data_IF_638094849859
#
_entry.id   IF_638094849859
#
_cell.length_a   1.000
_cell.length_b   1.000
_cell.length_c   1.000
_cell.angle_alpha   90.00
_cell.angle_beta   90.00
_cell.angle_gamma   90.00
#
_symmetry.space_group_name_H-M   'P 1'
#
loop_
_entity.id
_entity.type
_entity.pdbx_description
1 polymer ?
#
# COMPACT_ATOMS: atom_id res chain seq x y z
N UNK A 1 8.54 -10.35 -21.33
CA UNK A 1 8.02 -11.37 -21.08
C UNK A 1 6.83 -10.62 -19.69
N UNK A 2 5.57 -11.19 -19.50
CA UNK A 2 4.77 -10.51 -18.57
C UNK A 2 5.05 -10.82 -17.33
N UNK A 3 5.20 -10.26 -16.41
CA UNK A 3 5.87 -9.99 -15.27
C UNK A 3 5.36 -10.95 -14.44
N UNK A 4 5.52 -11.80 -13.50
CA UNK A 4 4.78 -12.64 -12.25
C UNK A 4 3.59 -12.15 -12.22
N UNK A 5 2.31 -12.74 -11.81
CA UNK A 5 1.20 -12.16 -11.40
C UNK A 5 1.58 -12.15 -9.73
N UNK A 6 0.91 -11.19 -9.26
CA UNK A 6 0.91 -10.68 -7.85
C UNK A 6 0.30 -11.84 -7.00
N UNK A 7 0.26 -11.93 -5.80
CA UNK A 7 -0.45 -12.19 -4.69
C UNK A 7 -1.85 -11.92 -4.38
N UNK A 8 -1.86 -10.58 -4.61
CA UNK A 8 -3.36 -9.41 -4.51
C UNK A 8 -3.56 -9.92 -6.23
N UNK A 9 -4.75 -10.20 -6.98
CA UNK A 9 -4.67 -10.04 -8.12
C UNK A 9 -6.64 -10.60 -7.85
N UNK A 10 -7.28 -10.28 -9.44
CA UNK A 10 -9.06 -10.12 -9.33
C UNK A 10 -9.39 -11.58 -8.96
N UNK A 11 -8.57 -12.67 -8.91
CA UNK A 11 -9.02 -13.95 -8.11
C UNK A 11 -9.13 -14.06 -6.88
N UNK A 12 -8.30 -12.83 -6.34
CA UNK A 12 -8.31 -13.09 -4.52
C UNK A 12 -9.14 -12.61 -3.82
N UNK A 13 -9.52 -12.45 -3.11
CA UNK A 13 -10.31 -11.91 -1.52
C UNK A 13 -10.15 -10.71 -1.54
N UNK A 14 -8.78 -10.12 -1.46
CA UNK A 14 -8.12 -8.47 -1.17
C UNK A 14 -8.52 -7.96 -2.36
N UNK A 15 -7.98 -8.76 -3.78
CA UNK A 15 -8.01 -8.09 -4.87
C UNK A 15 -9.41 -8.00 -5.43
N UNK A 16 -10.86 -9.02 -5.34
CA UNK A 16 -11.53 -8.09 -5.75
C UNK A 16 -12.30 -7.19 -4.50
N UNK A 17 -12.02 -7.01 -2.94
CA UNK A 17 -12.31 -6.37 -2.35
C UNK A 17 -11.81 -4.89 -3.08
N UNK A 18 -10.59 -4.66 -3.13
CA UNK A 18 -9.77 -3.23 -4.01
C UNK A 18 -10.54 -3.00 -5.24
N UNK A 19 -10.92 -3.95 -6.33
CA UNK A 19 -11.61 -3.36 -7.48
C UNK A 19 -12.93 -3.24 -7.20
N UNK A 20 -13.61 -3.71 -6.04
CA UNK A 20 -15.08 -3.35 -5.92
C UNK A 20 -15.55 -1.92 -5.07
N UNK A 21 -14.30 -1.55 -4.23
CA UNK A 21 -14.20 -0.43 -3.92
C UNK A 21 -14.03 0.78 -4.25
N UNK A 22 -12.86 0.68 -5.25
CA UNK A 22 -12.47 1.78 -6.35
C UNK A 22 -13.65 1.79 -7.52
N UNK A 23 -14.48 0.98 -7.56
CA UNK A 23 -15.52 1.35 -8.18
C UNK A 23 -16.77 2.39 -7.60
N UNK A 24 -16.68 2.44 -6.39
CA UNK A 24 -17.70 3.48 -5.82
C UNK A 24 -17.70 4.42 -6.29
N UNK A 25 -18.65 5.23 -6.42
CA UNK A 25 -18.77 6.62 -6.70
C UNK A 25 -18.03 7.87 -5.53
N UNK A 26 -17.86 7.29 -4.48
CA UNK A 26 -16.95 8.26 -3.66
C UNK A 26 -16.14 7.58 -2.93
N UNK A 27 -15.30 6.84 -3.97
CA UNK A 27 -14.04 6.34 -4.32
C UNK A 27 -13.00 6.86 -5.36
N UNK A 28 -12.78 8.52 -5.20
CA UNK A 28 -12.15 9.01 -6.58
C UNK A 28 -10.77 9.39 -6.14
N UNK A 29 -10.10 9.83 -5.18
CA UNK A 29 -8.81 10.12 -4.77
C UNK A 29 -8.09 8.20 -4.15
N UNK A 30 -7.17 8.19 -5.12
CA UNK A 30 -6.57 6.40 -4.51
C UNK A 30 -4.96 6.64 -4.25
N UNK A 31 -4.37 6.51 -3.04
CA UNK A 31 -2.94 6.14 -2.98
C UNK A 31 -2.89 4.85 -2.37
N UNK A 32 -2.00 4.22 -3.20
CA UNK A 32 -1.45 2.74 -2.89
C UNK A 32 0.16 3.51 -3.00
N UNK A 33 0.70 2.57 -1.79
CA UNK A 33 2.36 2.47 -1.27
C UNK A 33 2.24 0.96 -1.35
N UNK A 34 3.52 0.83 -2.40
CA UNK A 34 3.61 -0.11 -3.01
C UNK A 34 3.36 -0.91 -4.13
N UNK A 35 3.73 -0.58 -5.17
CA UNK A 35 3.33 -1.14 -6.41
C UNK A 35 3.68 -2.35 -7.13
N UNK A 36 4.80 -2.98 -6.62
CA UNK A 36 6.33 -4.04 -7.02
C UNK A 36 6.46 -3.82 -9.04
N UNK A 37 5.65 -4.63 -9.11
CA UNK A 37 5.91 -5.19 -10.64
C UNK A 37 4.55 -4.37 -11.35
N UNK A 38 3.87 -3.87 -10.68
CA UNK A 38 2.20 -3.49 -11.21
C UNK A 38 1.05 -4.60 -11.64
N UNK A 39 1.35 -6.22 -11.23
CA UNK A 39 0.97 -6.83 -11.70
C UNK A 39 -0.34 -7.46 -10.55
N UNK A 40 -0.19 -6.86 -9.11
CA UNK A 40 -1.04 -7.32 -8.03
C UNK A 40 -1.64 -6.47 -7.68
N UNK A 41 -2.03 -5.44 -6.43
CA UNK A 41 -3.24 -5.10 -6.34
C UNK A 41 -3.43 -3.29 -7.10
N UNK A 42 -2.28 -2.74 -7.30
CA UNK A 42 -2.65 -1.80 -9.20
C UNK A 42 -2.85 -2.16 -10.34
N UNK A 43 -2.93 -3.70 -10.64
CA UNK A 43 -3.78 -4.36 -11.61
C UNK A 43 -5.35 -4.10 -10.95
N UNK A 44 -5.48 -4.71 -10.07
CA UNK A 44 -7.07 -4.47 -9.45
C UNK A 44 -6.94 -3.18 -9.07
N UNK A 45 -7.03 -1.80 -9.19
CA UNK A 45 -7.12 -0.48 -9.53
C UNK A 45 -7.49 -0.33 -10.43
N UNK A 46 -6.62 -0.75 -11.98
CA UNK A 46 -6.51 -0.39 -13.13
C UNK A 46 -7.73 -0.58 -13.82
N UNK A 47 -8.22 -2.10 -13.19
CA UNK A 47 -9.00 -2.43 -13.97
C UNK A 47 -10.73 -2.31 -13.79
N UNK A 48 -10.51 -1.26 -12.37
CA UNK A 48 -11.74 -0.84 -11.77
C UNK A 48 -12.19 0.05 -12.44
N UNK A 49 -10.72 0.68 -12.87
CA UNK A 49 -11.11 2.55 -13.31
C UNK A 49 -10.80 2.33 -15.07
N UNK A 50 -10.46 1.31 -15.40
CA UNK A 50 -10.93 1.34 -16.58
C UNK A 50 -12.73 0.99 -17.26
N UNK A 51 -13.44 1.04 -16.13
CA UNK A 51 -15.26 1.49 -16.33
C UNK A 51 -15.53 2.90 -16.02
N UNK A 52 -14.46 3.73 -15.22
CA UNK A 52 -14.87 4.67 -14.52
C UNK A 52 -14.51 5.98 -15.04
N UNK A 53 -15.18 6.93 -14.81
CA UNK A 53 -14.86 8.46 -15.52
C UNK A 53 -14.12 9.32 -14.69
N UNK A 54 -14.30 9.23 -13.44
CA UNK A 54 -13.44 10.61 -12.28
C UNK A 54 -12.55 9.65 -11.80
N UNK A 55 -11.51 10.07 -11.73
CA UNK A 55 -10.69 9.42 -10.70
C UNK A 55 -9.46 10.11 -10.65
N UNK A 56 -8.83 10.03 -9.50
CA UNK A 56 -6.86 10.26 -9.45
C UNK A 56 -6.25 9.21 -8.81
N UNK A 57 -5.60 8.50 -9.26
CA UNK A 57 -4.49 7.56 -8.71
C UNK A 57 -3.14 8.13 -9.01
N UNK A 58 -2.59 7.63 -7.76
CA UNK A 58 -1.20 7.89 -7.47
C UNK A 58 -0.88 6.22 -6.60
N UNK A 59 0.31 5.76 -7.60
CA UNK A 59 0.36 4.28 -7.26
C UNK A 59 2.11 4.03 -6.99
N UNK A 60 3.12 4.17 -5.68
CA UNK A 60 3.75 4.64 -5.39
C UNK A 60 5.01 3.71 -5.36
N UNK A 61 6.37 3.58 -6.15
CA UNK A 61 7.24 2.46 -6.39
C UNK A 61 8.30 3.02 -5.76
N UNK A 62 9.26 2.54 -4.58
CA UNK A 62 10.24 3.33 -4.20
C UNK A 62 11.55 2.39 -4.18
N UNK A 63 11.50 1.16 -4.94
CA UNK A 63 12.54 0.27 -5.50
C UNK A 63 12.04 0.93 -7.22
N UNK A 64 13.22 1.49 -7.75
CA UNK A 64 13.46 1.60 -9.17
C UNK A 64 13.73 0.62 -10.17
N UNK A 65 14.14 -0.53 -9.86
CA UNK A 65 13.80 -1.34 -10.67
C UNK A 65 12.36 -2.27 -11.30
N UNK A 66 11.83 -2.03 -9.33
CA UNK A 66 10.41 -2.34 -9.72
C UNK A 66 9.40 -1.29 -10.56
N UNK A 67 9.93 -0.43 -9.95
CA UNK A 67 9.29 0.59 -10.79
C UNK A 67 9.05 0.54 -12.51
N UNK A 68 10.39 0.07 -12.76
CA UNK A 68 10.53 0.46 -14.23
C UNK A 68 10.21 -0.82 -15.19
N UNK A 69 10.16 -2.18 -14.58
CA UNK A 69 9.21 -3.71 -14.83
C UNK A 69 7.81 -2.69 -14.60
N UNK A 70 7.46 -2.18 -13.32
CA UNK A 70 5.34 -1.87 -13.51
C UNK A 70 5.33 -0.80 -14.91
N UNK A 71 6.43 0.16 -15.21
CA UNK A 71 5.73 1.15 -16.14
C UNK A 71 5.77 0.26 -17.70
N UNK A 72 7.09 -0.86 -18.04
CA UNK A 72 7.22 -1.67 -19.10
C UNK A 72 5.76 -2.50 -19.08
N UNK A 73 4.89 -2.73 -17.95
CA UNK A 73 3.86 -3.56 -18.01
C UNK A 73 2.80 -3.27 -18.55
N UNK A 74 2.58 -2.09 -18.13
CA UNK A 74 1.80 -0.87 -18.47
C UNK A 74 2.14 -0.23 -20.19
N UNK A 75 3.24 -0.22 -20.42
CA UNK A 75 2.85 0.44 -21.77
C UNK A 75 2.06 -0.12 -23.02
N UNK A 76 1.66 -1.59 -22.23
CA UNK A 76 0.75 -2.31 -23.70
C UNK A 76 -0.48 -2.30 -23.43
N UNK A 77 -0.97 -1.31 -22.28
CA UNK A 77 -2.00 -1.14 -21.74
C UNK A 77 -3.03 -0.08 -22.27
N UNK A 78 -4.16 0.01 -22.39
CA UNK A 78 -4.74 1.71 -22.37
C UNK A 78 -4.40 2.44 -21.56
N UNK A 79 -4.23 3.35 -22.33
CA UNK A 79 -3.44 4.86 -21.16
C UNK A 79 -4.83 5.46 -20.52
N UNK A 80 -4.86 5.60 -18.82
CA UNK A 80 -5.85 5.57 -18.43
C UNK A 80 -5.72 7.18 -18.07
N UNK A 81 -6.17 8.21 -18.47
CA UNK A 81 -5.85 9.64 -17.55
C UNK A 81 -6.35 9.92 -16.31
N UNK A 82 -5.06 10.43 -15.63
CA UNK A 82 -4.99 10.53 -14.25
C UNK A 82 -4.71 8.95 -13.40
N UNK A 83 -4.10 8.33 -13.95
CA UNK A 83 -3.33 6.97 -13.46
C UNK A 83 -1.84 7.22 -13.02
N UNK A 84 -1.28 7.59 -12.00
CA UNK A 84 -0.16 7.89 -11.94
C UNK A 84 0.64 6.20 -11.66
N UNK A 85 1.77 6.11 -12.03
CA UNK A 85 2.68 5.42 -11.34
C UNK A 85 3.86 6.19 -11.08
N UNK A 86 4.25 6.19 -10.06
CA UNK A 86 5.15 7.78 -9.45
C UNK A 86 6.77 7.11 -8.65
N UNK A 87 7.89 6.84 -9.40
CA UNK A 87 8.71 6.67 -8.48
C UNK A 87 9.02 7.35 -7.33
N UNK A 88 9.06 7.19 -6.16
CA UNK A 88 9.04 7.80 -5.23
C UNK A 88 8.39 7.08 -3.36
N UNK A 89 9.01 8.32 -2.28
CA UNK A 89 8.24 7.81 -0.81
C UNK A 89 7.64 8.72 -0.91
N UNK A 90 7.03 8.99 0.46
CA UNK A 90 6.47 9.78 1.32
C UNK A 90 7.25 9.91 2.53
N UNK A 91 8.10 9.23 2.85
CA UNK A 91 8.97 9.13 4.03
C UNK A 91 10.40 9.34 3.45
N UNK A 92 10.72 10.02 5.44
CA UNK A 92 12.56 10.09 5.14
C UNK A 92 12.94 9.00 5.33
N UNK A 93 14.44 7.98 5.25
CA UNK A 93 14.54 7.19 5.34
C UNK A 93 15.02 6.87 6.86
N UNK A 94 14.96 7.87 8.02
CA UNK A 94 15.03 7.44 9.31
C UNK A 94 13.48 7.43 9.86
N UNK A 95 12.81 7.60 9.28
CA UNK A 95 11.38 7.04 9.72
C UNK A 95 11.02 5.55 9.30
N UNK A 96 11.86 5.11 9.01
CA UNK A 96 12.01 3.31 8.74
C UNK A 96 12.04 2.73 10.20
N UNK A 97 11.73 1.62 10.51
CA UNK A 97 11.45 1.15 11.81
C UNK A 97 12.76 -0.53 11.59
N UNK A 98 13.70 -0.02 12.60
CA UNK A 98 14.77 -1.09 12.37
C UNK A 98 14.62 -2.38 13.10
N UNK A 99 14.50 -3.46 12.32
CA UNK A 99 13.80 -4.65 12.78
C UNK A 99 14.96 -5.37 14.25
N UNK A 100 16.23 -4.90 14.23
CA UNK A 100 17.18 -5.67 15.03
C UNK A 100 16.40 -5.45 16.72
N UNK A 101 15.45 -4.09 16.68
CA UNK A 101 15.47 -3.39 17.98
C UNK A 101 13.87 -2.95 18.60
N UNK A 102 13.24 -3.10 17.53
CA UNK A 102 11.73 -2.67 17.88
C UNK A 102 10.66 -3.79 17.14
N UNK A 103 10.77 -5.00 17.25
CA UNK A 103 10.05 -5.89 17.05
C UNK A 103 10.12 -6.89 17.69
N UNK A 104 9.26 -7.77 18.16
CA UNK A 104 9.36 -9.38 19.38
C UNK A 104 9.44 -10.57 18.47
N UNK A 105 10.59 -11.66 18.94
CA UNK A 105 10.96 -12.73 18.10
C UNK A 105 9.96 -13.36 17.34
N UNK A 106 8.51 -13.37 17.64
CA UNK A 106 7.21 -14.09 17.02
C UNK A 106 7.57 -13.66 15.53
N UNK A 107 8.08 -12.30 15.30
CA UNK A 107 7.76 -12.29 13.58
C UNK A 107 9.36 -12.55 13.14
N UNK A 108 10.11 -13.49 13.32
CA UNK A 108 11.51 -13.81 13.28
C UNK A 108 11.39 -15.64 13.01
N UNK A 109 10.31 -16.05 12.69
CA UNK A 109 9.90 -17.27 12.83
C UNK A 109 10.51 -18.08 11.58
N UNK A 110 9.75 -17.15 10.67
CA UNK A 110 9.70 -17.46 8.88
C UNK A 110 11.29 -17.22 8.59
N UNK A 111 11.55 -15.64 8.72
CA UNK A 111 12.99 -15.26 8.47
C UNK A 111 13.38 -14.78 9.82
N UNK A 112 14.78 -14.83 9.66
CA UNK A 112 15.59 -14.38 10.77
C UNK A 112 15.63 -12.87 11.19
N UNK A 113 16.08 -12.09 11.91
CA UNK A 113 16.51 -11.22 12.36
C UNK A 113 17.09 -10.46 11.74
N UNK A 114 18.34 -11.18 10.96
CA UNK A 114 19.85 -11.09 9.98
C UNK A 114 19.04 -10.71 8.29
N UNK A 115 17.93 -11.42 7.89
CA UNK A 115 17.68 -11.69 6.66
C UNK A 115 16.70 -10.49 6.90
N UNK A 116 15.78 -10.25 7.77
CA UNK A 116 15.02 -9.06 7.67
C UNK A 116 15.67 -7.56 8.27
N UNK A 117 17.04 -7.32 8.75
CA UNK A 117 17.94 -6.59 8.41
C UNK A 117 18.27 -6.08 7.34
N UNK A 118 18.92 -7.23 6.04
CA UNK A 118 18.96 -6.98 5.29
C UNK A 118 18.18 -6.41 4.37
N UNK A 119 16.62 -6.64 4.49
CA UNK A 119 15.58 -5.48 3.73
C UNK A 119 15.52 -4.63 4.37
N UNK A 120 15.45 -4.03 5.18
CA UNK A 120 15.79 -2.94 6.11
C UNK A 120 16.44 -1.64 5.41
N UNK A 121 18.01 -2.78 5.02
CA UNK A 121 19.20 -1.72 4.47
C UNK A 121 18.88 -1.88 3.19
N UNK A 122 18.20 -2.37 2.31
CA UNK A 122 17.63 -2.52 0.80
C UNK A 122 16.73 -1.01 0.80
N UNK A 123 15.43 -1.03 1.78
CA UNK A 123 14.39 -0.12 1.81
C UNK A 123 14.73 1.13 2.35
N UNK A 124 16.02 1.48 3.28
CA UNK A 124 16.62 2.30 3.69
C UNK A 124 17.53 2.78 1.71
N UNK A 125 18.30 2.08 1.73
CA UNK A 125 18.58 2.62 0.37
C UNK A 125 18.01 2.84 -1.00
N UNK A 126 16.83 2.42 -0.99
CA UNK A 126 15.53 2.82 -2.03
C UNK A 126 15.20 4.10 -1.77
N UNK A 127 14.77 4.47 -0.81
CA UNK A 127 14.24 5.91 0.01
C UNK A 127 15.41 6.62 0.16
N UNK A 128 16.47 6.42 0.58
CA UNK A 128 17.56 7.28 0.11
C UNK A 128 17.74 7.95 -1.58
N UNK A 129 17.81 7.36 -2.62
CA UNK A 129 17.80 7.30 -4.06
C UNK A 129 16.42 7.64 -5.04
N UNK A 130 15.37 7.66 -4.37
CA UNK A 130 13.68 8.20 -4.79
C UNK A 130 13.66 9.59 -4.16
N UNK A 131 12.61 10.60 -5.28
CA UNK A 131 12.38 11.75 -4.23
C UNK A 131 11.28 11.44 -3.26
N UNK A 132 11.01 12.31 -2.34
CA UNK A 132 9.80 12.13 -1.57
C UNK A 132 9.10 13.18 -2.40
N UNK A 133 7.88 12.51 -2.52
CA UNK A 133 6.53 12.67 -3.09
C UNK A 133 5.52 13.42 -2.19
N UNK A 134 5.51 13.28 -0.92
CA UNK A 134 4.46 13.96 -0.43
C UNK A 134 3.78 14.89 -0.75
N UNK A 135 4.22 16.11 -1.16
CA UNK A 135 3.88 17.23 -1.81
C UNK A 135 2.80 17.11 -3.10
N UNK A 136 2.89 15.62 -3.66
CA UNK A 136 1.78 15.60 -4.85
C UNK A 136 0.62 14.88 -4.55
N UNK A 137 0.56 14.20 -3.40
CA UNK A 137 -0.44 13.39 -2.96
C UNK A 137 -1.78 14.19 -2.47
N UNK A 138 -2.90 13.47 -2.96
CA UNK A 138 -4.15 14.55 -2.55
C UNK A 138 -3.94 15.17 -0.82
N UNK A 139 -5.00 16.44 -0.96
CA UNK A 139 -5.21 16.64 0.35
C UNK A 139 -6.65 15.84 1.01
N UNK A 140 -7.30 15.11 0.38
CA UNK A 140 -8.41 14.23 0.45
C UNK A 140 -7.74 12.90 -0.48
N UNK A 141 -7.90 11.92 0.43
CA UNK A 141 -7.66 10.17 -0.15
C UNK A 141 -9.34 9.52 0.47
N UNK A 142 -9.26 9.31 -0.84
CA UNK A 142 -11.20 8.46 -0.38
C UNK A 142 -9.99 7.11 -0.17
N UNK A 143 -9.45 6.34 -0.49
CA UNK A 143 -8.55 4.88 -0.59
C UNK A 143 -7.30 4.85 -0.67
N UNK A 144 -7.07 4.58 0.59
CA UNK A 144 -5.68 4.62 0.76
C UNK A 144 -5.04 2.78 1.17
N UNK A 145 -4.12 2.36 0.25
CA UNK A 145 -3.68 0.89 0.07
C UNK A 145 -2.05 0.75 0.55
N UNK A 146 -1.74 0.38 1.76
CA UNK A 146 -0.61 0.03 2.27
C UNK A 146 -0.05 -1.16 2.04
N UNK A 147 0.77 -1.76 0.95
CA UNK A 147 1.49 -2.78 0.70
C UNK A 147 3.34 -2.63 0.05
N UNK A 148 3.41 -1.30 1.03
CA UNK A 148 4.77 -1.00 0.39
C UNK A 148 5.75 -1.66 1.37
N UNK A 149 6.87 -1.35 1.38
CA UNK A 149 7.79 -1.63 2.29
C UNK A 149 7.77 -2.33 3.70
N UNK A 150 8.73 -3.46 4.00
CA UNK A 150 8.11 -4.20 5.81
C UNK A 150 8.45 -2.98 6.84
N UNK A 151 9.25 -1.85 6.56
CA UNK A 151 9.46 -1.25 7.63
C UNK A 151 8.81 0.20 7.72
N UNK A 152 7.78 0.61 6.57
CA UNK A 152 7.76 2.03 6.58
C UNK A 152 6.04 2.25 6.59
N UNK A 153 5.21 1.25 7.06
CA UNK A 153 3.93 1.43 6.76
C UNK A 153 3.54 2.26 8.08
N UNK A 154 4.01 2.18 9.09
CA UNK A 154 3.52 2.78 10.65
C UNK A 154 3.80 4.43 9.57
N UNK A 155 4.69 4.81 9.48
CA UNK A 155 5.20 6.14 8.99
C UNK A 155 4.16 7.01 7.90
N UNK A 156 4.13 5.81 6.92
CA UNK A 156 3.51 6.50 5.81
C UNK A 156 1.72 6.45 6.63
N UNK A 157 0.91 5.42 7.19
CA UNK A 157 0.01 5.61 7.53
C UNK A 157 0.14 7.06 8.56
N UNK A 158 0.95 7.31 9.40
CA UNK A 158 1.08 8.27 10.39
C UNK A 158 0.65 9.72 9.36
N UNK A 159 1.68 9.78 8.07
CA UNK A 159 0.95 10.77 7.29
C UNK A 159 0.19 11.15 6.46
N UNK A 160 -0.50 9.81 6.12
CA UNK A 160 -2.00 10.14 5.74
C UNK A 160 -3.41 9.86 6.13
N UNK A 161 -3.21 9.14 7.52
CA UNK A 161 -4.38 9.19 7.82
C UNK A 161 -5.64 10.04 8.67
N UNK A 162 -5.10 11.29 8.38
CA UNK A 162 -6.12 12.17 9.03
C UNK A 162 -6.87 12.63 7.70
N UNK A 163 -6.28 12.62 6.66
CA UNK A 163 -6.69 13.04 5.40
C UNK A 163 -7.43 12.10 4.56
N UNK A 164 -7.64 9.93 4.97
CA UNK A 164 -7.73 9.30 4.32
C UNK A 164 -9.14 8.70 5.32
N UNK A 165 -10.04 8.35 4.13
CA UNK A 165 -11.86 7.58 4.26
C UNK A 165 -11.43 6.15 4.20
N UNK A 166 -10.74 5.41 3.55
CA UNK A 166 -10.92 4.19 3.42
C UNK A 166 -9.13 3.55 3.41
N UNK A 167 -9.25 2.62 4.15
CA UNK A 167 -7.82 2.15 4.41
C UNK A 167 -7.96 0.46 4.17
N UNK A 168 -6.65 -0.09 3.27
CA UNK A 168 -6.69 -1.35 3.31
C UNK A 168 -5.19 -1.77 3.34
N UNK A 169 -4.53 -2.70 4.29
CA UNK A 169 -3.99 -3.07 4.73
C UNK A 169 -3.31 -4.69 4.15
N UNK A 170 -2.29 -5.14 3.68
CA UNK A 170 -1.59 -6.21 3.56
C UNK A 170 -0.81 -6.69 4.07
N UNK A 171 -0.72 -8.26 4.84
CA UNK A 171 0.42 -8.63 5.56
C UNK A 171 0.23 -7.87 7.05
N UNK A 172 -1.09 -8.07 7.96
CA UNK A 172 -0.88 -7.56 8.87
C UNK A 172 -0.36 -8.17 9.81
N UNK A 173 -0.13 -9.39 9.50
CA UNK A 173 0.48 -10.99 10.51
C UNK A 173 1.57 -10.70 10.36
N UNK A 174 2.62 -9.92 9.47
CA UNK A 174 4.08 -9.89 9.61
C UNK A 174 4.52 -7.99 10.26
N UNK A 175 5.65 -7.95 10.25
CA UNK A 175 5.90 -6.79 10.63
C UNK A 175 5.46 -5.11 9.88
N UNK A 176 5.07 -5.34 8.80
CA UNK A 176 4.61 -4.84 7.75
C UNK A 176 3.27 -3.83 8.28
N UNK A 177 2.54 -4.47 8.53
CA UNK A 177 1.19 -4.38 8.71
C UNK A 177 0.64 -4.12 10.17
N UNK A 178 1.15 -4.96 11.05
CA UNK A 178 1.10 -5.45 12.53
C UNK A 178 0.50 -4.08 13.44
N UNK A 179 1.36 -3.24 13.32
CA UNK A 179 0.95 -1.80 14.37
C UNK A 179 0.03 -1.45 14.17
N UNK A 180 0.47 -0.80 12.30
CA UNK A 180 -1.07 -0.36 12.27
C UNK A 180 -2.45 -0.83 11.96
N UNK A 181 -2.41 -2.24 11.91
CA UNK A 181 -3.57 -3.17 11.83
C UNK A 181 -4.32 -3.21 13.46
N UNK A 182 -3.20 -3.11 14.29
CA UNK A 182 -3.73 -2.84 15.98
C UNK A 182 -3.81 -1.42 16.01
N UNK A 183 -3.80 -0.60 15.49
CA UNK A 183 -4.30 0.83 15.74
C UNK A 183 -5.66 0.62 15.50
N UNK A 184 -5.77 0.24 14.05
CA UNK A 184 -6.93 0.97 13.83
C UNK A 184 -8.30 -0.03 14.03
N UNK A 185 -7.84 -2.09 14.89
CA UNK A 185 -8.71 -2.66 15.43
C UNK A 185 -9.02 -1.65 16.65
N UNK A 186 -8.20 -1.14 17.63
CA UNK A 186 -8.57 -0.82 18.82
C UNK A 186 -8.89 0.43 18.91
N UNK A 187 -9.03 1.56 17.58
CA UNK A 187 -9.32 3.00 17.82
C UNK A 187 -11.08 2.92 17.57
N UNK A 188 -11.63 3.41 17.80
CA UNK A 188 -13.46 3.24 17.89
C UNK A 188 -13.77 4.42 16.38
N UNK A 189 -12.51 5.58 16.02
CA UNK A 189 -12.97 6.22 14.88
C UNK A 189 -12.58 5.30 13.66
N UNK A 190 -13.10 4.24 13.64
CA UNK A 190 -12.74 3.39 12.66
C UNK A 190 -13.74 2.07 12.53
N UNK A 191 -14.67 1.99 11.44
CA UNK A 191 -15.29 0.30 11.40
C UNK A 191 -14.35 -0.47 10.79
N UNK A 192 -13.79 -1.37 11.16
CA UNK A 192 -13.48 -2.58 10.36
C UNK A 192 -14.77 -2.93 9.57
N UNK A 193 -14.32 -3.16 8.08
CA UNK A 193 -15.23 -3.91 7.41
C UNK A 193 -14.75 -5.34 7.21
N UNK A 194 -13.76 -5.31 6.72
CA UNK A 194 -12.71 -6.95 6.83
C UNK A 194 -11.55 -7.26 7.53
N UNK A 195 -11.40 -8.44 7.83
CA UNK A 195 -10.67 -8.33 8.83
C UNK A 195 -10.15 -10.11 8.88
N UNK A 196 -9.09 -10.42 8.06
CA UNK A 196 -8.96 -11.98 7.40
C UNK A 196 -7.55 -12.40 8.26
N UNK A 197 -7.17 -13.61 7.89
CA UNK A 197 -6.10 -14.30 8.47
C UNK A 197 -5.35 -14.77 6.93
N UNK A 198 -5.91 -14.81 5.79
CA UNK A 198 -5.99 -15.11 4.79
C UNK A 198 -4.11 -14.85 3.80
N UNK A 199 -3.53 -15.82 4.01
CA UNK A 199 -1.69 -15.66 3.66
C UNK A 199 -1.44 -15.09 5.06
N UNK A 200 -0.71 -14.06 4.60
CA UNK A 200 -0.29 -13.11 5.63
C UNK A 200 -1.49 -12.45 6.58
N UNK A 201 -2.53 -12.17 6.43
CA UNK A 201 -3.55 -11.56 6.79
C UNK A 201 -3.60 -10.25 6.21
N UNK A 202 -4.94 -9.67 6.05
CA UNK A 202 -5.21 -8.24 5.83
C UNK A 202 -6.30 -7.56 6.35
N UNK A 203 -6.39 -6.30 5.99
CA UNK A 203 -7.43 -5.43 6.89
C UNK A 203 -8.08 -4.52 6.05
N UNK A 204 -9.50 -4.34 5.87
CA UNK A 204 -10.32 -3.34 5.30
C UNK A 204 -10.81 -2.48 6.13
N UNK A 205 -10.68 -0.85 6.26
CA UNK A 205 -11.73 -0.41 7.29
C UNK A 205 -11.93 0.84 7.11
N UNK A 206 -12.58 1.31 7.40
CA UNK A 206 -13.48 2.68 6.91
C UNK A 206 -13.16 4.05 8.41
N UNK A 207 -12.84 5.24 8.22
CA UNK A 207 -12.66 6.24 9.39
C UNK A 207 -14.34 6.35 9.37
N UNK A 208 -14.94 6.46 10.64
CA UNK A 208 -15.94 7.15 10.90
C UNK A 208 -15.63 8.59 11.16
N UNK A 209 -16.62 9.53 10.71
CA UNK A 209 -16.61 10.52 11.36
C UNK A 209 -17.49 10.75 12.16
N UNK A 210 -16.68 10.81 14.00
CA UNK A 210 -17.59 11.32 14.41
C UNK A 210 -17.79 13.04 14.57
N UNK A 211 -19.06 13.16 14.16
CA UNK A 211 -19.66 14.48 14.62
C UNK A 211 -19.48 15.16 15.67
N UNK A 212 -18.80 15.82 15.66
CA UNK A 212 -18.10 16.25 17.36
C UNK A 212 -19.65 17.60 17.17
#
# INVERSE_FOLDING_TARGET
>A
MIGTVGQINRGSKLGEIIYNLCLQDDVRNIVEIGTWNGMGSTKCIYDALSEKKEYLVYSLECNKEFYNICIKNYESLPNLNNFNIVLGTIISPDENIDPMYNFDDVFFKEYSRNIQRSWYIQDLENCKNVPNVLNIIPDVIDLLILDGGEFSSLAEYQKLKDRTTYFILDDTNTIKNNEVSNIIRNDKGYQVIHDSNERNGFLVAKKIHTNV
#
